data_IF_199275990773
#
_entry.id   IF_199275990773
#
_cell.length_a   1.000
_cell.length_b   1.000
_cell.length_c   1.000
_cell.angle_alpha   90.00
_cell.angle_beta   90.00
_cell.angle_gamma   90.00
#
_symmetry.space_group_name_H-M   'P 1'
#
loop_
_entity.id
_entity.type
_entity.pdbx_description
1 polymer ?
#
# COMPACT_ATOMS: atom_id res chain seq x y z
N UNK A 1 -10.05 -11.57 -9.64
CA UNK A 1 -9.12 -11.78 -11.36
C UNK A 1 -9.16 -10.36 -11.50
N UNK A 2 -8.30 -10.06 -12.55
CA UNK A 2 -8.40 -8.87 -13.60
C UNK A 2 -8.38 -9.03 -15.01
N UNK A 3 -9.28 -8.84 -15.39
CA UNK A 3 -9.64 -9.26 -16.82
C UNK A 3 -9.40 -7.79 -18.29
N UNK A 4 -8.74 -8.21 -18.92
CA UNK A 4 -8.33 -7.26 -20.10
C UNK A 4 -8.31 -7.85 -21.60
N UNK A 5 -7.72 -7.41 -22.56
CA UNK A 5 -7.65 -7.30 -23.90
C UNK A 5 -9.45 -7.08 -24.59
N UNK A 6 -10.17 -6.45 -24.42
CA UNK A 6 -10.98 -5.99 -25.12
C UNK A 6 -10.22 -5.02 -26.14
N UNK A 7 -9.50 -4.94 -26.78
CA UNK A 7 -9.10 -3.33 -27.57
C UNK A 7 -10.42 -3.31 -29.12
N UNK A 8 -11.45 -3.68 -29.16
CA UNK A 8 -12.20 -3.25 -29.89
C UNK A 8 -13.53 -2.19 -29.54
N UNK A 9 -13.92 -3.20 -28.28
CA UNK A 9 -14.89 -2.41 -27.72
C UNK A 9 -14.80 -1.59 -26.38
N UNK A 10 -13.56 -2.09 -25.82
CA UNK A 10 -13.11 -1.72 -24.47
C UNK A 10 -14.23 -1.93 -23.21
N UNK A 11 -15.11 -2.80 -23.32
CA UNK A 11 -15.86 -3.12 -22.08
C UNK A 11 -16.21 -4.81 -22.19
N UNK A 12 -15.50 -5.44 -22.71
CA UNK A 12 -15.72 -6.68 -22.44
C UNK A 12 -16.78 -7.67 -23.89
N UNK A 13 -17.45 -6.92 -24.75
CA UNK A 13 -18.21 -7.53 -25.45
C UNK A 13 -17.70 -7.77 -26.66
N UNK A 14 -16.63 -6.86 -27.06
CA UNK A 14 -15.79 -7.34 -28.48
C UNK A 14 -14.21 -8.46 -27.98
N UNK A 15 -13.23 -8.02 -29.26
CA UNK A 15 -12.18 -8.65 -29.25
C UNK A 15 -11.80 -9.64 -30.25
N UNK A 16 -10.76 -9.80 -30.43
CA UNK A 16 -11.04 -10.78 -31.72
C UNK A 16 -9.24 -11.46 -31.89
N UNK A 17 -9.28 -12.60 -32.30
CA UNK A 17 -7.95 -13.31 -32.36
C UNK A 17 -7.09 -13.01 -34.03
N UNK A 18 -5.84 -13.10 -33.80
CA UNK A 18 -5.53 -13.20 -34.78
C UNK A 18 -5.17 -14.31 -36.30
N UNK A 19 -6.39 -15.52 -35.56
CA UNK A 19 -6.67 -16.08 -36.67
C UNK A 19 -8.03 -16.68 -36.79
N UNK A 20 -8.70 -14.83 -36.30
CA UNK A 20 -10.52 -14.53 -36.62
C UNK A 20 -10.99 -14.36 -35.36
N UNK A 21 -12.27 -14.00 -35.55
CA UNK A 21 -13.42 -13.95 -34.29
C UNK A 21 -13.13 -14.38 -32.65
N UNK A 22 -13.19 -16.11 -33.23
CA UNK A 22 -12.88 -17.15 -32.34
C UNK A 22 -12.32 -18.06 -32.40
N UNK A 23 -11.31 -19.35 -31.62
CA UNK A 23 -10.41 -20.34 -31.67
C UNK A 23 -11.12 -21.12 -30.83
N UNK A 24 -10.35 -22.51 -30.85
CA UNK A 24 -11.06 -23.45 -30.31
C UNK A 24 -9.92 -23.40 -28.93
N UNK A 25 -10.35 -24.06 -27.62
CA UNK A 25 -9.14 -24.72 -26.59
C UNK A 25 -8.27 -25.14 -26.38
N UNK A 26 -7.23 -24.90 -26.03
CA UNK A 26 -6.30 -25.59 -26.98
C UNK A 26 -5.94 -27.29 -26.07
N UNK A 27 -5.70 -26.46 -24.92
CA UNK A 27 -5.62 -27.77 -23.86
C UNK A 27 -6.07 -27.34 -22.05
N UNK A 28 -6.91 -28.08 -21.65
CA UNK A 28 -6.62 -27.47 -19.78
C UNK A 28 -5.83 -28.41 -18.93
N UNK A 29 -4.58 -28.25 -19.31
CA UNK A 29 -3.64 -28.61 -18.65
C UNK A 29 -2.93 -28.17 -17.23
N UNK A 30 -3.22 -27.22 -16.81
CA UNK A 30 -2.81 -26.09 -15.77
C UNK A 30 -4.43 -25.81 -15.26
N UNK A 31 -4.35 -26.41 -13.77
CA UNK A 31 -5.59 -25.54 -13.01
C UNK A 31 -5.09 -24.29 -12.23
N UNK A 32 -6.23 -23.64 -11.91
CA UNK A 32 -6.35 -22.55 -11.17
C UNK A 32 -6.21 -22.50 -9.68
N UNK A 33 -5.21 -22.82 -9.54
CA UNK A 33 -4.46 -23.43 -8.05
C UNK A 33 -4.02 -22.27 -7.21
N UNK A 34 -3.46 -21.36 -8.03
CA UNK A 34 -2.79 -20.34 -7.38
C UNK A 34 -2.88 -18.73 -8.02
N UNK A 35 -2.76 -17.75 -7.26
CA UNK A 35 -2.45 -16.53 -8.10
C UNK A 35 -1.89 -16.17 -9.21
N UNK A 36 -1.89 -15.23 -9.71
CA UNK A 36 -0.74 -14.58 -11.01
C UNK A 36 -0.75 -15.64 -12.05
N UNK A 37 -1.56 -16.80 -12.28
CA UNK A 37 -1.93 -17.23 -13.92
C UNK A 37 -2.46 -16.67 -14.96
N UNK A 38 -2.06 -16.83 -16.02
CA UNK A 38 -2.37 -15.58 -17.34
C UNK A 38 -3.05 -17.33 -17.94
N UNK A 39 -4.72 -16.27 -17.94
CA UNK A 39 -5.77 -17.57 -18.71
C UNK A 39 -6.78 -16.95 -19.39
N UNK A 40 -6.95 -17.33 -20.39
CA UNK A 40 -8.30 -16.74 -21.83
C UNK A 40 -9.75 -16.54 -21.01
N UNK A 41 -9.99 -15.43 -21.53
CA UNK A 41 -11.42 -15.26 -21.07
C UNK A 41 -12.56 -15.67 -22.46
N UNK A 42 -13.79 -16.65 -22.16
CA UNK A 42 -14.35 -16.90 -23.14
C UNK A 42 -15.75 -16.63 -22.86
N UNK A 43 -16.86 -17.18 -23.95
CA UNK A 43 -18.40 -16.92 -24.05
C UNK A 43 -18.61 -18.14 -23.79
N UNK A 44 -17.51 -19.74 -23.14
CA UNK A 44 -18.19 -20.79 -23.30
C UNK A 44 -17.19 -21.27 -24.23
N UNK A 45 -17.07 -22.73 -24.66
CA UNK A 45 -15.96 -23.65 -25.20
C UNK A 45 -15.82 -23.26 -26.38
N UNK A 46 -14.42 -23.29 -26.41
CA UNK A 46 -13.98 -22.88 -28.02
C UNK A 46 -14.77 -21.62 -28.46
N UNK A 47 -14.34 -20.81 -27.81
CA UNK A 47 -14.51 -18.88 -27.60
C UNK A 47 -13.48 -18.29 -27.63
N UNK A 48 -12.80 -18.57 -27.59
CA UNK A 48 -11.75 -17.53 -27.24
C UNK A 48 -11.18 -16.29 -28.40
N UNK A 49 -10.89 -15.32 -27.69
CA UNK A 49 -10.88 -14.22 -28.64
C UNK A 49 -8.92 -13.56 -28.50
N UNK A 50 -9.19 -11.81 -27.98
CA UNK A 50 -8.04 -11.80 -27.16
C UNK A 50 -8.12 -11.37 -25.72
N UNK A 51 -9.23 -11.67 -25.43
CA UNK A 51 -9.75 -11.19 -23.70
C UNK A 51 -9.61 -12.01 -23.26
N UNK A 52 -7.93 -11.80 -22.37
CA UNK A 52 -7.42 -12.72 -21.10
C UNK A 52 -7.99 -12.02 -19.55
N UNK A 53 -7.19 -13.09 -18.37
CA UNK A 53 -7.34 -12.63 -17.25
C UNK A 53 -6.40 -12.91 -16.58
N UNK A 54 -5.89 -12.18 -15.68
CA UNK A 54 -4.95 -12.79 -14.51
C UNK A 54 -5.81 -12.66 -13.03
N UNK A 55 -5.24 -14.21 -12.67
CA UNK A 55 -5.82 -14.53 -11.42
C UNK A 55 -5.31 -13.89 -10.04
N UNK A 56 -5.53 -13.78 -9.51
CA UNK A 56 -5.61 -13.38 -8.06
C UNK A 56 -5.79 -13.71 -7.06
N UNK A 57 -6.26 -14.56 -6.90
CA UNK A 57 -6.61 -15.87 -5.83
C UNK A 57 -6.84 -17.00 -6.75
N UNK A 58 -6.46 -18.09 -5.93
CA UNK A 58 -7.11 -19.67 -6.44
C UNK A 58 -8.47 -20.02 -7.11
N UNK A 59 -8.82 -20.16 -8.00
CA UNK A 59 -9.93 -20.06 -8.70
C UNK A 59 -10.78 -21.31 -9.49
N UNK A 60 -10.36 -22.40 -8.57
CA UNK A 60 -10.71 -24.19 -9.31
C UNK A 60 -11.82 -23.95 -10.26
N UNK A 61 -13.40 -22.76 -9.69
CA UNK A 61 -14.79 -23.00 -10.25
C UNK A 61 -14.37 -23.08 -12.01
N UNK A 62 -13.13 -21.76 -12.31
CA UNK A 62 -12.51 -22.21 -14.08
C UNK A 62 -12.01 -23.08 -14.53
N UNK A 63 -11.44 -24.40 -13.81
CA UNK A 63 -11.01 -25.63 -14.41
C UNK A 63 -12.01 -26.17 -15.55
N UNK A 64 -11.23 -26.42 -16.27
CA UNK A 64 -11.75 -27.37 -17.34
C UNK A 64 -12.33 -26.37 -18.25
N UNK A 65 -12.51 -25.00 -18.22
CA UNK A 65 -13.45 -23.90 -18.70
C UNK A 65 -12.76 -23.22 -19.44
N UNK A 66 -11.76 -22.50 -18.91
CA UNK A 66 -10.38 -21.68 -19.38
C UNK A 66 -9.30 -22.40 -19.47
N UNK A 67 -8.77 -21.68 -20.69
CA UNK A 67 -6.85 -22.16 -20.90
C UNK A 67 -6.19 -21.37 -20.13
N UNK A 68 -5.33 -21.86 -19.46
CA UNK A 68 -4.17 -21.03 -18.89
C UNK A 68 -3.06 -21.38 -19.67
N UNK A 69 -2.08 -20.15 -19.92
CA UNK A 69 -1.29 -20.42 -21.16
C UNK A 69 0.05 -19.08 -20.57
N UNK A 70 -0.27 -18.75 -19.63
CA UNK A 70 0.98 -18.43 -18.84
C UNK A 70 0.74 -18.31 -16.97
N UNK A 71 1.71 -17.35 -16.57
CA UNK A 71 1.76 -16.67 -15.38
C UNK A 71 3.18 -15.59 -15.34
N UNK A 72 2.51 -14.50 -14.21
CA UNK A 72 3.63 -13.75 -14.11
C UNK A 72 4.72 -13.88 -13.48
N UNK A 73 5.52 -13.83 -13.89
CA UNK A 73 7.14 -13.49 -13.32
C UNK A 73 7.80 -12.57 -12.71
N UNK A 74 7.38 -10.95 -13.44
CA UNK A 74 7.69 -10.07 -12.33
C UNK A 74 6.39 -8.83 -12.63
N UNK A 75 6.36 -8.24 -11.67
CA UNK A 75 5.48 -7.01 -11.21
C UNK A 75 4.03 -7.57 -10.57
N UNK A 76 4.43 -8.34 -9.85
CA UNK A 76 2.78 -9.05 -9.05
C UNK A 76 2.03 -8.11 -8.41
N UNK A 77 3.47 -6.75 -7.28
CA UNK A 77 2.45 -5.89 -6.91
C UNK A 77 1.80 -4.60 -7.48
N UNK A 78 2.14 -4.66 -9.10
CA UNK A 78 1.40 -4.35 -10.47
C UNK A 78 -0.01 -4.79 -10.77
N UNK A 79 -0.60 -5.95 -10.47
CA UNK A 79 -1.23 -6.99 -9.90
C UNK A 79 -2.28 -7.12 -9.23
N UNK A 80 -1.83 -6.62 -7.81
CA UNK A 80 -2.04 -6.71 -7.14
C UNK A 80 -2.55 -4.87 -6.71
N UNK A 81 -1.85 -3.76 -7.06
CA UNK A 81 -2.79 -2.74 -7.34
C UNK A 81 -3.71 -2.83 -8.31
N UNK A 82 -3.67 -3.08 -9.51
CA UNK A 82 -4.99 -3.53 -9.79
C UNK A 82 -6.11 -4.23 -9.58
N UNK A 83 -6.09 -5.19 -8.69
CA UNK A 83 -6.92 -5.89 -8.00
C UNK A 83 -7.57 -5.46 -6.62
N UNK A 84 -6.55 -4.02 -6.40
CA UNK A 84 -7.28 -3.17 -4.73
C UNK A 84 -7.66 -2.12 -5.45
N UNK A 85 -7.86 -1.94 -6.68
CA UNK A 85 -8.46 -0.32 -7.30
C UNK A 85 -9.65 -0.38 -7.01
N UNK A 86 -10.52 0.62 -6.09
CA UNK A 86 -12.37 0.88 -6.65
C UNK A 86 -12.10 0.61 -7.48
N UNK A 87 -13.53 -0.50 -7.44
CA UNK A 87 -14.17 -0.63 -8.61
C UNK A 87 -16.04 -0.11 -8.56
N UNK A 88 -16.76 0.45 -9.49
CA UNK A 88 -18.35 0.56 -9.49
C UNK A 88 -18.76 -0.78 -9.62
N UNK A 89 -20.17 -0.05 -10.38
CA UNK A 89 -21.41 -1.41 -10.48
C UNK A 89 -20.94 -2.45 -11.92
N UNK A 90 -20.93 -3.22 -11.94
CA UNK A 90 -20.20 -4.62 -12.87
C UNK A 90 -18.94 -4.65 -12.59
N UNK A 91 -18.35 -4.15 -11.20
CA UNK A 91 -16.51 -4.21 -10.95
C UNK A 91 -15.63 -3.71 -12.35
N UNK A 92 -16.19 -2.85 -12.97
CA UNK A 92 -15.09 -1.70 -13.82
C UNK A 92 -14.30 -0.58 -12.84
N UNK A 93 -13.28 -0.97 -12.84
CA UNK A 93 -12.74 0.16 -12.14
C UNK A 93 -12.98 1.60 -12.37
N UNK A 94 -13.36 2.39 -10.88
CA UNK A 94 -13.45 3.80 -10.88
C UNK A 94 -12.35 4.70 -11.35
N UNK A 95 -11.45 4.59 -11.81
CA UNK A 95 -10.64 5.32 -12.98
C UNK A 95 -10.16 4.00 -14.34
N UNK A 96 -9.81 4.96 -15.37
CA UNK A 96 -9.28 3.68 -16.44
C UNK A 96 -7.99 3.27 -16.29
N UNK A 97 -7.92 1.70 -16.03
CA UNK A 97 -6.77 1.04 -16.10
C UNK A 97 -6.15 0.60 -17.46
N UNK A 98 -4.92 1.06 -18.19
CA UNK A 98 -4.82 1.50 -19.24
C UNK A 98 -3.61 0.21 -19.32
N UNK A 99 -3.17 -0.75 -20.18
CA UNK A 99 -2.16 -1.21 -21.00
C UNK A 99 -1.51 -0.28 -21.66
N UNK A 100 -0.36 1.16 -20.87
CA UNK A 100 0.15 1.79 -22.25
C UNK A 100 1.37 1.43 -22.99
N UNK A 101 1.94 0.42 -22.62
CA UNK A 101 3.08 -0.15 -23.72
C UNK A 101 2.86 -1.81 -23.85
N UNK A 102 3.42 -2.52 -24.48
CA UNK A 102 3.75 -4.11 -24.62
C UNK A 102 4.76 -4.34 -25.55
N UNK A 103 5.17 -5.30 -25.38
CA UNK A 103 5.96 -6.39 -26.59
C UNK A 103 6.69 -7.44 -26.00
N UNK A 104 7.50 -8.20 -27.08
CA UNK A 104 8.15 -9.55 -26.51
C UNK A 104 9.82 -8.91 -26.01
N UNK A 105 10.26 -9.40 -24.94
CA UNK A 105 11.46 -9.60 -24.18
C UNK A 105 12.17 -10.65 -24.98
N UNK A 106 12.95 -10.42 -25.32
CA UNK A 106 14.38 -11.77 -26.19
C UNK A 106 14.53 -12.31 -24.81
N UNK A 107 14.83 -13.42 -24.59
CA UNK A 107 15.57 -13.77 -23.50
C UNK A 107 17.01 -13.31 -22.86
N UNK A 108 17.78 -12.30 -23.59
CA UNK A 108 18.79 -11.69 -23.05
C UNK A 108 18.61 -10.33 -22.68
N UNK A 109 17.21 -10.17 -22.61
CA UNK A 109 16.64 -8.87 -22.35
C UNK A 109 17.05 -8.36 -21.11
N UNK A 110 17.83 -6.82 -20.80
CA UNK A 110 18.42 -7.05 -19.36
C UNK A 110 16.93 -6.61 -18.13
N UNK A 111 16.12 -6.53 -18.72
CA UNK A 111 14.80 -6.38 -17.55
C UNK A 111 14.41 -7.70 -17.26
N UNK A 112 14.74 -8.84 -17.90
CA UNK A 112 15.07 -10.29 -17.23
C UNK A 112 15.85 -10.50 -16.08
N UNK A 113 17.17 -9.74 -16.38
CA UNK A 113 18.43 -10.26 -15.55
C UNK A 113 18.33 -9.06 -14.52
N UNK A 114 17.58 -8.23 -14.77
CA UNK A 114 17.12 -7.12 -12.98
C UNK A 114 16.11 -7.83 -13.25
N UNK A 115 16.45 -8.59 -11.93
CA UNK A 115 15.35 -9.17 -11.12
C UNK A 115 14.72 -7.94 -10.10
N UNK A 116 13.31 -8.52 -10.62
CA UNK A 116 12.49 -7.47 -10.03
C UNK A 116 12.41 -5.68 -10.50
N UNK A 117 11.15 -5.04 -10.90
CA UNK A 117 11.27 -3.81 -10.24
C UNK A 117 11.06 -3.58 -8.69
N UNK A 118 12.28 -3.76 -7.98
CA UNK A 118 13.00 -3.48 -7.32
C UNK A 118 14.11 -3.69 -7.30
N UNK A 119 14.83 -1.92 -6.16
CA UNK A 119 16.48 -2.03 -7.19
C UNK A 119 17.19 -3.28 -6.34
N UNK A 120 18.40 -3.32 -7.23
CA UNK A 120 18.74 -4.57 -6.30
C UNK A 120 19.54 -5.00 -5.07
N UNK A 121 18.76 -3.81 -4.36
CA UNK A 121 18.71 -3.67 -3.23
C UNK A 121 17.40 -4.28 -2.84
N UNK A 122 16.47 -5.06 -2.90
CA UNK A 122 15.37 -5.37 -2.39
C UNK A 122 14.80 -6.32 -3.25
N UNK A 123 14.72 -7.73 -2.86
CA UNK A 123 14.94 -8.87 -3.10
C UNK A 123 13.42 -9.38 -3.14
N UNK A 124 12.52 -8.87 -2.08
CA UNK A 124 11.42 -9.26 -1.55
C UNK A 124 9.99 -8.66 -2.43
N UNK A 125 9.24 -9.55 -2.09
CA UNK A 125 7.55 -8.94 -2.79
C UNK A 125 6.91 -7.99 -1.96
N UNK A 126 6.56 -7.56 -2.81
CA UNK A 126 5.74 -6.32 -2.01
C UNK A 126 4.59 -6.43 -0.61
N UNK A 127 3.75 -7.77 -0.99
CA UNK A 127 3.01 -8.41 -0.05
C UNK A 127 3.39 -9.90 -0.12
N UNK A 128 3.85 -9.99 1.72
CA UNK A 128 4.11 -11.27 2.16
C UNK A 128 3.28 -12.40 1.89
N UNK A 129 2.25 -12.57 1.32
CA UNK A 129 1.65 -13.91 1.00
C UNK A 129 2.02 -14.11 -0.64
N UNK A 130 2.79 -13.29 -1.22
CA UNK A 130 3.43 -13.25 -2.82
C UNK A 130 4.82 -13.87 -2.71
N UNK A 131 5.23 -13.64 -1.66
CA UNK A 131 6.70 -14.21 -1.29
C UNK A 131 6.97 -15.25 -1.38
N UNK A 132 8.07 -15.69 -2.29
CA UNK A 132 8.27 -17.15 -1.86
C UNK A 132 8.98 -17.73 -0.76
N UNK A 133 9.29 -17.00 -0.40
CA UNK A 133 10.08 -17.64 1.59
C UNK A 133 9.02 -17.76 2.23
N UNK A 134 8.93 -18.57 3.45
CA UNK A 134 7.97 -18.91 3.96
C UNK A 134 8.15 -17.77 5.37
N UNK A 135 7.15 -16.91 5.27
CA UNK A 135 6.58 -15.56 5.60
C UNK A 135 5.44 -16.07 6.91
N UNK A 136 4.58 -17.26 7.21
CA UNK A 136 4.21 -17.73 8.13
C UNK A 136 5.36 -18.30 9.40
N UNK A 137 6.80 -18.13 8.48
CA UNK A 137 7.43 -18.29 9.93
C UNK A 137 7.81 -16.66 10.43
N UNK A 138 7.69 -16.49 11.58
CA UNK A 138 8.04 -14.96 12.24
C UNK A 138 9.27 -14.67 12.27
N UNK A 139 10.30 -15.82 12.41
CA UNK A 139 11.60 -15.34 12.26
C UNK A 139 11.84 -14.96 10.78
N UNK A 140 11.30 -15.68 9.97
CA UNK A 140 11.90 -14.79 8.34
C UNK A 140 11.33 -13.44 8.28
N UNK A 141 10.13 -13.63 8.44
CA UNK A 141 9.45 -12.03 8.60
C UNK A 141 9.58 -11.03 9.35
N UNK A 142 10.25 -11.12 10.31
CA UNK A 142 11.22 -10.39 10.98
C UNK A 142 12.69 -9.74 10.06
N UNK A 143 13.08 -11.02 9.39
CA UNK A 143 14.28 -10.65 8.93
C UNK A 143 14.02 -9.84 7.60
N UNK A 144 13.06 -10.08 6.44
CA UNK A 144 12.50 -9.24 6.02
C UNK A 144 12.12 -7.65 6.13
N UNK A 145 11.54 -7.85 7.65
CA UNK A 145 10.96 -6.67 7.73
C UNK A 145 12.38 -5.43 7.95
N UNK A 146 13.23 -5.75 8.76
CA UNK A 146 14.88 -5.67 9.22
C UNK A 146 15.42 -4.91 7.87
N UNK A 147 15.04 -5.64 6.97
CA UNK A 147 15.59 -5.70 5.94
C UNK A 147 15.76 -4.16 4.98
N UNK A 148 13.97 -4.50 5.08
CA UNK A 148 13.04 -3.52 3.91
C UNK A 148 12.96 -1.69 4.77
N UNK A 149 13.20 -2.17 6.12
CA UNK A 149 13.28 -0.92 6.71
C UNK A 149 14.61 -0.14 6.48
N UNK A 150 15.67 -0.83 6.30
CA UNK A 150 17.25 -0.46 6.30
C UNK A 150 17.37 0.49 5.45
N UNK A 151 16.39 -0.31 3.68
CA UNK A 151 17.05 0.32 2.50
C UNK A 151 15.36 1.81 3.05
N UNK A 152 13.99 1.60 4.16
CA UNK A 152 13.37 2.73 3.77
C UNK A 152 14.19 4.05 4.06
N UNK A 153 15.16 3.71 5.59
CA UNK A 153 15.63 4.33 6.11
C UNK A 153 17.19 5.13 5.23
N UNK A 154 17.77 4.61 4.18
CA UNK A 154 18.16 5.15 3.31
C UNK A 154 17.83 5.93 2.00
N UNK A 155 16.99 5.53 1.98
CA UNK A 155 15.83 6.41 0.94
C UNK A 155 15.52 6.92 1.28
N UNK A 156 15.20 7.79 2.73
CA UNK A 156 14.31 8.72 3.58
C UNK A 156 15.55 9.52 3.56
N UNK A 157 17.24 9.71 3.90
CA UNK A 157 18.29 10.20 3.85
C UNK A 157 19.21 10.71 2.40
N UNK A 158 18.42 10.38 1.45
CA UNK A 158 18.32 10.56 0.53
C UNK A 158 17.47 11.61 -0.26
N UNK A 159 16.03 12.05 0.44
CA UNK A 159 15.41 12.71 0.56
C UNK A 159 13.98 12.09 -0.45
N UNK A 160 14.40 10.82 -1.09
CA UNK A 160 13.64 10.03 -1.59
C UNK A 160 12.34 9.50 -0.73
N UNK A 161 11.26 10.82 -0.01
CA UNK A 161 10.32 10.33 0.65
C UNK A 161 9.22 9.36 0.60
N UNK A 162 8.93 9.72 -0.66
CA UNK A 162 8.15 8.55 -1.39
C UNK A 162 8.19 7.79 -1.45
N UNK A 163 9.52 6.94 -2.08
CA UNK A 163 10.20 5.54 -2.03
C UNK A 163 10.41 4.82 -0.60
N UNK A 164 10.37 5.70 -0.19
CA UNK A 164 10.84 5.51 2.01
C UNK A 164 9.17 5.35 2.79
N UNK A 165 8.52 5.79 2.44
CA UNK A 165 7.38 5.64 2.75
C UNK A 165 7.06 4.10 2.36
N UNK A 166 6.68 3.70 1.00
CA UNK A 166 6.12 2.70 0.37
C UNK A 166 7.29 1.66 0.99
N UNK A 167 8.61 1.27 1.39
CA UNK A 167 9.24 0.60 2.05
C UNK A 167 8.73 0.54 3.56
N UNK A 168 8.93 1.67 4.11
CA UNK A 168 8.32 1.36 5.95
C UNK A 168 7.13 0.89 5.58
N UNK A 169 5.59 1.01 4.60
CA UNK A 169 4.14 0.48 4.68
C UNK A 169 4.71 -1.40 4.44
N UNK A 170 5.90 -1.78 3.42
CA UNK A 170 5.98 -3.05 2.97
C UNK A 170 7.05 -3.67 3.65
N UNK A 171 7.55 -3.04 5.14
CA UNK A 171 8.07 -3.69 6.17
C UNK A 171 7.11 -3.73 7.29
N UNK A 172 6.41 -2.68 7.41
CA UNK A 172 4.94 -3.43 8.17
C UNK A 172 4.11 -4.10 8.02
N UNK A 173 4.04 -4.53 6.45
CA UNK A 173 2.69 -5.94 5.92
C UNK A 173 3.76 -7.22 6.45
N UNK A 174 4.88 -6.61 6.08
CA UNK A 174 5.90 -8.46 6.81
C UNK A 174 5.57 -8.27 8.18
N UNK A 175 5.77 -7.48 9.29
CA UNK A 175 5.27 -7.94 10.75
C UNK A 175 4.23 -7.81 10.90
N UNK A 176 2.70 -7.45 10.22
CA UNK A 176 1.24 -7.81 10.38
C UNK A 176 0.77 -9.30 9.94
N UNK A 177 2.04 -10.01 9.30
CA UNK A 177 1.77 -11.53 9.25
C UNK A 177 1.62 -12.06 10.32
N UNK A 178 2.49 -11.40 11.25
CA UNK A 178 2.64 -11.72 12.99
C UNK A 178 2.11 -11.01 14.00
N UNK A 179 0.54 -10.41 13.64
CA UNK A 179 -0.05 -9.41 14.66
C UNK A 179 0.26 -9.71 16.02
N UNK A 180 0.39 -11.03 16.47
CA UNK A 180 0.42 -11.27 17.76
C UNK A 180 0.96 -12.49 17.48
N UNK A 181 2.55 -13.01 18.16
CA UNK A 181 3.36 -13.40 18.12
C UNK A 181 2.44 -15.32 19.08
N UNK A 182 3.36 -16.40 18.66
CA UNK A 182 2.83 -17.55 19.38
C UNK A 182 3.44 -17.33 20.95
N UNK A 183 2.69 -17.69 22.14
CA UNK A 183 2.85 -17.92 23.44
C UNK A 183 4.25 -18.44 23.69
N UNK A 184 4.41 -19.40 23.00
CA UNK A 184 6.00 -20.02 22.88
C UNK A 184 6.79 -19.69 22.48
N UNK A 185 6.75 -18.42 21.49
CA UNK A 185 7.69 -17.92 20.99
C UNK A 185 8.98 -17.12 21.62
N UNK A 186 10.21 -17.64 21.39
CA UNK A 186 11.55 -16.68 22.35
C UNK A 186 11.17 -15.29 22.43
N UNK A 187 11.45 -15.64 23.78
CA UNK A 187 11.42 -13.77 24.11
C UNK A 187 12.13 -12.99 23.16
N UNK A 188 13.65 -13.28 22.61
CA UNK A 188 14.42 -12.78 22.14
C UNK A 188 13.72 -12.18 20.83
N UNK A 189 12.76 -12.71 20.11
CA UNK A 189 12.17 -12.61 19.09
C UNK A 189 11.41 -11.55 19.31
N UNK A 190 10.44 -12.20 20.25
CA UNK A 190 9.37 -10.75 20.91
C UNK A 190 9.70 -9.34 20.84
N UNK A 191 10.78 -9.33 21.85
CA UNK A 191 11.48 -8.19 21.79
C UNK A 191 12.43 -7.25 20.49
N UNK A 192 12.57 -8.52 19.48
CA UNK A 192 12.67 -8.20 18.57
C UNK A 192 12.08 -7.22 17.33
N UNK A 193 10.76 -8.59 17.59
CA UNK A 193 9.74 -7.45 17.27
C UNK A 193 8.93 -5.88 17.57
N UNK A 194 8.88 -5.84 18.57
CA UNK A 194 8.75 -4.83 19.79
C UNK A 194 9.46 -3.63 19.82
N UNK A 195 11.05 -4.13 19.06
CA UNK A 195 11.93 -2.90 19.19
C UNK A 195 11.85 -2.79 17.57
N UNK A 196 11.48 -3.40 16.71
CA UNK A 196 11.39 -2.86 15.18
C UNK A 196 10.31 -1.53 14.80
N UNK A 197 8.96 -2.28 15.75
CA UNK A 197 7.54 -2.01 14.94
C UNK A 197 7.31 -0.36 15.23
N UNK A 198 8.02 -0.02 16.53
CA UNK A 198 7.89 1.31 16.92
C UNK A 198 8.51 2.14 16.66
N UNK A 199 9.77 2.05 16.12
CA UNK A 199 10.86 3.15 15.58
C UNK A 199 9.94 3.16 13.66
N UNK A 200 9.32 1.79 13.21
CA UNK A 200 9.26 1.99 11.99
C UNK A 200 7.78 2.52 12.06
N UNK A 201 6.75 2.22 13.01
CA UNK A 201 5.18 2.71 12.43
C UNK A 201 5.73 4.85 12.56
N UNK A 202 6.95 5.26 13.79
CA UNK A 202 6.97 6.39 13.57
C UNK A 202 7.32 6.89 12.46
N UNK A 203 8.65 6.24 11.57
CA UNK A 203 9.00 6.34 10.47
C UNK A 203 8.12 6.41 9.73
N UNK A 204 7.75 5.53 9.27
CA UNK A 204 6.08 5.68 8.53
C UNK A 204 5.45 6.62 8.24
N UNK A 205 4.88 6.89 9.79
CA UNK A 205 4.19 8.45 9.66
C UNK A 205 4.92 9.63 9.16
N UNK A 206 6.55 9.87 9.74
CA UNK A 206 6.80 10.68 9.47
C UNK A 206 7.21 10.79 7.85
N UNK A 207 7.31 9.50 7.28
CA UNK A 207 7.68 10.02 6.13
C UNK A 207 6.33 10.36 5.00
N UNK A 208 5.23 9.46 5.24
CA UNK A 208 3.61 10.17 4.87
C UNK A 208 3.71 11.45 5.09
N UNK A 209 3.61 12.48 6.34
CA UNK A 209 3.67 13.72 6.35
C UNK A 209 4.31 14.98 5.70
N UNK A 210 5.59 14.07 4.93
CA UNK A 210 6.85 14.72 4.23
C UNK A 210 6.87 14.66 2.62
N UNK A 211 5.98 13.56 2.15
CA UNK A 211 5.77 13.46 1.06
C UNK A 211 4.72 14.83 0.51
N UNK A 212 5.20 15.15 -0.81
CA UNK A 212 4.79 16.03 -1.53
C UNK A 212 4.04 15.55 -2.58
N UNK A 213 2.55 16.36 -3.18
CA UNK A 213 1.80 17.08 -2.63
C UNK A 213 0.91 16.18 -1.23
N UNK A 214 0.64 16.85 -0.49
CA UNK A 214 0.22 16.74 0.71
C UNK A 214 -1.39 15.98 0.32
N UNK A 215 -1.56 14.77 0.81
CA UNK A 215 -2.67 14.09 0.57
C UNK A 215 -3.85 12.98 1.59
N UNK A 216 -4.88 13.32 1.38
CA UNK A 216 -5.35 12.25 2.49
C UNK A 216 -5.24 11.13 2.86
N UNK A 217 -4.63 10.34 1.72
CA UNK A 217 -4.23 9.25 2.16
C UNK A 217 -3.29 8.78 2.99
N UNK A 218 -1.84 9.61 2.72
CA UNK A 218 -0.93 9.84 3.22
C UNK A 218 -1.12 10.27 4.76
N UNK A 219 -2.40 11.21 5.14
CA UNK A 219 -2.34 11.83 6.05
C UNK A 219 -3.17 10.82 7.28
N UNK A 220 -4.17 9.83 6.24
CA UNK A 220 -4.52 8.76 7.15
C UNK A 220 -3.59 7.54 7.36
N UNK A 221 -2.42 7.55 6.48
CA UNK A 221 -1.34 6.19 6.78
C UNK A 221 -0.52 7.05 8.25
N UNK A 222 -0.46 8.24 8.18
CA UNK A 222 0.51 8.98 9.67
C UNK A 222 -0.61 8.45 10.48
N UNK A 223 -2.30 9.08 10.71
CA UNK A 223 -2.83 9.18 11.63
C UNK A 223 -2.92 7.38 12.23
N UNK A 224 -2.93 6.63 11.10
CA UNK A 224 -3.14 4.77 11.54
C UNK A 224 -1.70 4.41 12.32
N UNK A 225 -0.89 4.61 11.51
CA UNK A 225 0.47 4.47 12.34
C UNK A 225 0.61 4.81 13.58
N UNK A 226 0.14 6.08 14.06
CA UNK A 226 1.06 7.18 15.25
C UNK A 226 -0.31 6.04 16.30
N UNK A 227 -1.63 6.46 15.98
CA UNK A 227 -2.54 5.60 16.69
C UNK A 227 -2.13 4.57 17.46
N UNK A 228 -1.75 3.54 16.17
CA UNK A 228 -1.37 2.09 16.61
C UNK A 228 -0.31 2.20 17.63
N UNK A 229 0.77 3.00 17.17
CA UNK A 229 2.08 2.93 17.95
C UNK A 229 1.50 3.68 19.46
N UNK A 230 0.66 4.82 19.61
CA UNK A 230 0.22 4.83 20.92
C UNK A 230 -0.65 4.18 22.05
N UNK A 231 -1.60 3.45 20.79
CA UNK A 231 -2.33 2.31 21.90
C UNK A 231 -1.87 0.81 22.11
N UNK A 232 -0.88 0.34 21.22
CA UNK A 232 -0.33 -1.04 21.14
C UNK A 232 1.01 -1.63 21.82
N UNK A 233 1.76 0.12 21.76
CA UNK A 233 3.35 -0.37 21.98
C UNK A 233 3.67 0.65 23.47
N UNK A 234 4.44 0.20 24.08
CA UNK A 234 5.19 0.97 25.24
C UNK A 234 6.12 1.75 24.66
N UNK A 235 5.71 3.13 25.03
CA UNK A 235 6.79 4.59 24.44
C UNK A 235 7.50 4.93 25.60
N UNK A 236 8.63 5.22 25.49
CA UNK A 236 8.76 6.84 25.81
C UNK A 236 8.41 7.68 25.74
N UNK A 237 8.60 9.12 27.00
CA UNK A 237 7.76 10.30 26.79
C UNK A 237 8.61 11.00 25.36
N UNK A 238 9.35 10.56 24.72
CA UNK A 238 9.56 11.22 23.77
C UNK A 238 9.32 11.02 22.03
N UNK A 239 9.32 9.37 22.33
CA UNK A 239 8.13 8.44 21.23
C UNK A 239 6.59 8.90 21.38
N UNK A 240 6.40 8.83 21.91
CA UNK A 240 5.07 9.70 22.46
C UNK A 240 4.92 10.99 21.87
N UNK A 241 5.13 11.81 22.34
CA UNK A 241 5.34 13.03 21.51
C UNK A 241 5.92 12.89 20.11
N UNK A 242 6.54 12.32 19.53
CA UNK A 242 6.97 12.28 18.71
C UNK A 242 5.52 12.01 17.60
N UNK A 243 4.88 11.14 18.33
CA UNK A 243 3.73 10.12 17.61
C UNK A 243 2.97 11.22 17.40
N UNK A 244 1.92 11.70 19.10
CA UNK A 244 1.45 12.74 18.68
C UNK A 244 1.34 14.18 18.10
N UNK A 245 2.58 14.74 17.56
CA UNK A 245 3.30 15.54 17.30
C UNK A 245 2.96 15.26 15.64
N UNK A 246 3.62 14.31 14.80
CA UNK A 246 2.81 13.38 13.92
C UNK A 246 1.69 13.08 13.47
N UNK A 247 0.94 12.77 14.26
CA UNK A 247 -0.36 12.57 14.40
C UNK A 247 -1.36 14.07 14.25
N UNK A 248 -0.94 14.65 14.60
CA UNK A 248 -1.42 16.19 14.44
C UNK A 248 -1.10 17.19 13.19
N UNK A 249 0.07 16.87 12.38
CA UNK A 249 0.43 17.21 11.73
C UNK A 249 -0.93 16.60 10.30
N UNK A 250 -1.17 15.68 10.76
CA UNK A 250 -1.68 14.46 9.55
C UNK A 250 -3.26 15.10 9.53
N UNK A 251 -3.58 15.06 11.07
CA UNK A 251 -5.26 15.57 11.49
C UNK A 251 -5.27 17.49 10.97
N UNK A 252 -3.99 18.16 10.37
CA UNK A 252 -4.27 19.24 9.91
C UNK A 252 -4.41 19.12 8.32
N UNK A 253 -3.70 18.18 7.54
CA UNK A 253 -4.27 17.94 6.22
C UNK A 253 -5.59 17.61 6.35
N UNK A 254 -5.88 16.91 6.91
CA UNK A 254 -7.43 16.07 7.22
C UNK A 254 -8.45 17.37 7.43
N UNK A 255 -7.87 19.06 8.01
CA UNK A 255 -9.21 19.66 8.11
C UNK A 255 -9.40 19.48 9.82
N UNK A 256 -8.93 18.85 10.62
CA UNK A 256 -9.06 18.09 12.16
C UNK A 256 -8.43 18.85 12.76
N UNK A 257 -8.53 20.58 12.93
CA UNK A 257 -7.88 21.32 13.89
C UNK A 257 -8.22 20.75 15.60
N UNK A 258 -9.37 20.17 16.02
CA UNK A 258 -9.98 20.08 17.02
C UNK A 258 -8.79 18.98 17.86
N UNK A 259 -8.88 17.92 16.98
CA UNK A 259 -7.98 16.57 17.45
C UNK A 259 -6.27 16.78 17.34
N UNK A 260 -6.20 17.90 16.16
CA UNK A 260 -4.21 18.16 16.08
C UNK A 260 -3.77 19.23 17.39
N UNK A 261 -5.18 20.06 17.72
CA UNK A 261 -5.20 20.76 19.13
C UNK A 261 -4.54 19.73 20.41
N UNK A 262 -5.64 18.79 20.27
CA UNK A 262 -5.51 17.61 21.87
C UNK A 262 -4.44 17.17 21.90
N UNK A 263 -3.80 16.66 20.09
CA UNK A 263 -2.59 15.83 20.56
C UNK A 263 -1.23 16.57 20.30
N UNK A 264 -1.51 17.97 20.34
CA UNK A 264 -0.02 19.11 20.36
C UNK A 264 -0.26 19.34 22.15
N UNK A 265 -1.50 19.42 22.65
CA UNK A 265 -1.27 19.72 24.23
C UNK A 265 -1.21 18.49 24.78
N UNK A 266 -1.33 17.71 24.56
CA UNK A 266 -0.84 16.55 25.30
C UNK A 266 1.11 16.12 25.16
N UNK A 267 1.08 16.39 23.84
CA UNK A 267 2.72 16.27 23.61
C UNK A 267 3.40 17.34 23.85
N UNK A 268 3.17 18.69 24.21
CA UNK A 268 3.88 19.54 24.62
C UNK A 268 3.87 19.35 26.37
N UNK A 269 2.63 18.20 26.99
CA UNK A 269 2.71 18.35 28.29
C UNK A 269 4.06 17.24 28.60
N UNK A 270 4.44 16.35 27.59
CA UNK A 270 5.59 15.45 27.69
C UNK A 270 6.74 15.85 27.43
N UNK A 271 6.83 16.69 26.03
CA UNK A 271 7.86 17.39 25.78
C UNK A 271 7.72 18.92 25.83
N UNK A 272 8.04 19.35 27.45
CA UNK A 272 8.05 21.16 27.43
C UNK A 272 8.45 22.06 26.56
N UNK A 273 9.64 21.78 26.32
CA UNK A 273 10.72 22.70 25.92
C UNK A 273 11.31 22.05 24.60
N UNK A 274 10.07 21.32 23.47
CA UNK A 274 9.89 21.38 21.96
C UNK A 274 9.59 22.49 21.59
N UNK A 275 10.42 23.21 20.77
CA UNK A 275 10.53 24.10 19.71
C UNK A 275 9.25 24.09 18.99
N UNK A 276 9.38 22.94 18.08
CA UNK A 276 8.59 22.57 16.66
C UNK A 276 6.93 22.41 17.67
N UNK A 277 6.80 21.41 18.17
CA UNK A 277 5.38 21.39 19.35
C UNK A 277 4.37 22.78 19.60
N UNK A 278 5.25 23.81 19.58
CA UNK A 278 5.05 24.98 20.52
C UNK A 278 4.76 25.88 19.51
N UNK A 279 5.34 26.07 18.66
CA UNK A 279 4.87 26.73 17.32
C UNK A 279 4.01 26.18 16.77
N UNK A 280 3.42 24.54 16.44
CA UNK A 280 2.82 24.62 15.81
C UNK A 280 1.13 24.52 16.37
N UNK A 281 1.47 24.51 17.72
CA UNK A 281 0.19 24.46 18.76
C UNK A 281 0.28 25.77 18.87
N UNK A 282 0.54 26.92 18.65
CA UNK A 282 0.18 28.29 18.90
C UNK A 282 -0.35 28.77 16.99
N UNK A 283 0.26 27.94 16.06
CA UNK A 283 -0.64 28.09 15.08
C UNK A 283 -1.96 27.69 14.11
N UNK A 284 -2.15 26.53 15.22
CA UNK A 284 -3.56 25.90 15.64
C UNK A 284 -4.19 27.30 16.10
N UNK A 285 -4.01 27.86 17.34
CA UNK A 285 -4.37 28.21 17.92
C UNK A 285 -4.94 29.68 17.40
N UNK A 286 -4.00 30.74 17.43
CA UNK A 286 -4.17 31.50 16.13
C UNK A 286 -5.85 31.68 15.12
N UNK A 287 -5.14 29.87 13.87
CA UNK A 287 -5.74 30.01 12.91
C UNK A 287 -7.46 29.37 13.87
N UNK A 288 -7.70 29.09 14.69
CA UNK A 288 -9.10 28.57 15.24
C UNK A 288 -9.55 30.38 16.16
N UNK A 289 -8.80 30.83 16.57
CA UNK A 289 -8.90 32.60 16.93
C UNK A 289 -8.98 33.52 15.44
N UNK A 290 -8.75 33.26 14.61
CA UNK A 290 -8.93 33.93 13.12
C UNK A 290 -10.34 33.53 12.95
N UNK A 291 -10.60 32.31 12.17
CA UNK A 291 -11.91 31.52 12.45
C UNK A 291 -12.98 31.68 12.97
N UNK A 292 -12.71 32.12 14.48
CA UNK A 292 -13.93 32.60 14.92
C UNK A 292 -14.20 34.09 14.84
N UNK A 293 -13.40 34.60 14.70
CA UNK A 293 -13.52 36.29 14.51
C UNK A 293 -13.98 36.53 13.20
N UNK A 294 -13.62 35.95 12.31
CA UNK A 294 -14.53 36.07 10.13
C UNK A 294 -15.91 35.36 11.09
N UNK A 295 -16.36 34.16 11.67
CA UNK A 295 -17.53 33.80 12.02
C UNK A 295 -18.16 34.50 12.38
N UNK A 296 -17.64 34.93 13.76
CA UNK A 296 -18.25 36.70 14.41
C UNK A 296 -18.82 37.50 13.83
N UNK A 297 -17.90 37.89 12.54
CA UNK A 297 -17.87 39.07 11.56
C UNK A 297 -19.01 38.72 10.56
N UNK A 298 -19.37 37.60 10.34
CA UNK A 298 -19.93 37.16 9.14
C UNK A 298 -21.69 37.11 9.63
N UNK A 299 -21.85 36.77 10.79
CA UNK A 299 -23.18 36.36 11.78
C UNK A 299 -23.16 37.97 12.09
N UNK A 300 -22.27 38.97 12.19
CA UNK A 300 -23.25 40.11 12.62
C UNK A 300 -23.71 41.04 11.10
N UNK A 301 -22.86 40.55 10.30
CA UNK A 301 -23.42 41.16 9.18
C UNK A 301 -25.04 40.67 8.37
N UNK A 302 -25.02 39.16 9.05
CA UNK A 302 -26.74 38.83 8.62
C UNK A 302 -27.59 38.88 9.17
N UNK A 303 -27.37 40.07 10.56
CA UNK A 303 -28.54 40.21 11.77
C UNK A 303 -28.28 41.54 11.89
N UNK A 304 -27.80 42.27 10.57
CA UNK A 304 -27.62 44.11 10.56
C UNK A 304 -28.46 44.14 9.16
#
# INVERSE_FOLDING_TARGET
MCQGGDFTAGNGTGGESIYGEKFEDEAFLVKHTKPFLLSMANAGPNTNGSQFFITVDATPHLDGKHVVFGEVKLGKSVVRHIENHPTANGDVPTEPILIADCGALSHDDPSLKQEAQGSTEDPYEDFPVDDDRDTENPEVALQIAKAVRELGNRLFKEGKTDQALGKYQKSIRYLDVHPVLPEDAPPELKDSYEALLAPLLLNSALAAIKVEPKTPANAMTAIGNTTRALNKLQLNDADKAKALYRRALAHAVMKEESNAEADLKVASALVPSDAAITAELEKIRQARKDKKDKEKKAYKKLFS
#
